data_IF_283336434582
#
_entry.id   IF_283336434582
#
_cell.length_a   1.000
_cell.length_b   1.000
_cell.length_c   1.000
_cell.angle_alpha   90.00
_cell.angle_beta   90.00
_cell.angle_gamma   90.00
#
_symmetry.space_group_name_H-M   'P 1'
#
loop_
_entity.id
_entity.type
_entity.pdbx_description
1 polymer ?
#
# COMPACT_ATOMS: atom_id res chain seq x y z
N UNK A 1 -4.10 -20.46 -10.19
CA UNK A 1 -2.99 -19.08 -9.92
C UNK A 1 -2.53 -19.28 -8.22
N UNK A 2 -3.87 -19.34 -7.12
CA UNK A 2 -3.34 -19.07 -5.95
C UNK A 2 -1.97 -19.88 -5.57
N UNK A 3 -2.18 -21.77 -5.84
CA UNK A 3 -1.31 -22.47 -5.56
C UNK A 3 -0.02 -22.22 -6.25
N UNK A 4 0.24 -21.67 -7.86
CA UNK A 4 0.96 -21.60 -8.23
C UNK A 4 2.06 -20.24 -7.50
N UNK A 5 1.76 -19.14 -6.93
CA UNK A 5 1.83 -18.30 -6.11
C UNK A 5 2.21 -18.31 -4.59
N UNK A 6 1.90 -19.27 -4.18
CA UNK A 6 1.65 -19.85 -2.61
C UNK A 6 2.49 -21.06 -2.18
N UNK A 7 2.21 -22.05 -3.36
CA UNK A 7 2.81 -23.16 -3.53
C UNK A 7 1.85 -24.19 -1.81
N UNK A 8 0.37 -23.86 -1.63
CA UNK A 8 -0.54 -24.28 -0.78
C UNK A 8 -1.54 -25.05 -1.45
N UNK A 9 -2.09 -26.06 -1.51
CA UNK A 9 -2.62 -26.93 -2.08
C UNK A 9 -3.74 -27.20 -0.70
N UNK A 10 -4.92 -27.46 -1.58
CA UNK A 10 -6.12 -27.97 -0.33
C UNK A 10 -5.54 -29.56 -0.35
N UNK A 11 -5.42 -30.15 0.87
CA UNK A 11 -5.03 -31.66 1.48
C UNK A 11 -5.68 -32.38 1.38
N UNK A 12 -7.12 -32.02 1.68
CA UNK A 12 -8.40 -32.84 1.96
C UNK A 12 -9.62 -31.88 1.63
N UNK A 13 -10.44 -32.16 0.54
CA UNK A 13 -11.97 -31.47 0.51
C UNK A 13 -13.13 -32.30 1.18
N UNK A 14 -12.93 -31.21 2.68
CA UNK A 14 -13.78 -32.21 3.62
C UNK A 14 -15.69 -32.25 2.90
N UNK A 15 -15.84 -33.59 3.86
CA UNK A 15 -17.34 -34.03 3.05
C UNK A 15 -18.24 -33.00 3.47
N UNK A 16 -19.33 -33.01 2.94
CA UNK A 16 -20.73 -32.04 3.06
C UNK A 16 -21.38 -32.84 4.26
N UNK A 17 -21.62 -31.51 4.98
CA UNK A 17 -22.34 -30.82 5.16
C UNK A 17 -21.51 -29.17 5.50
N UNK A 18 -20.58 -29.38 5.77
CA UNK A 18 -20.18 -28.01 6.16
C UNK A 18 -19.36 -27.27 4.87
N UNK A 19 -19.75 -25.78 4.71
CA UNK A 19 -19.91 -25.21 3.26
C UNK A 19 -18.48 -24.41 3.16
N UNK A 20 -17.84 -24.88 4.35
CA UNK A 20 -15.96 -23.97 4.32
C UNK A 20 -15.16 -25.60 4.51
N UNK A 21 -15.94 -26.64 4.46
CA UNK A 21 -14.71 -28.00 4.85
C UNK A 21 -13.17 -27.95 3.77
N UNK A 22 -13.55 -27.41 2.45
CA UNK A 22 -12.27 -27.74 1.48
C UNK A 22 -11.61 -26.15 2.00
N UNK A 23 -11.94 -25.23 2.76
CA UNK A 23 -10.84 -24.36 3.31
C UNK A 23 -10.05 -24.85 4.66
N UNK A 24 -10.25 -26.27 5.76
CA UNK A 24 -10.14 -26.39 6.89
C UNK A 24 -8.27 -26.68 6.52
N UNK A 25 -8.21 -27.44 5.77
CA UNK A 25 -6.85 -28.32 5.44
C UNK A 25 -6.01 -28.19 4.49
N UNK A 26 -4.48 -27.56 4.42
CA UNK A 26 -3.91 -26.55 3.74
C UNK A 26 -2.77 -27.57 3.93
N UNK A 27 -1.89 -27.57 3.10
CA UNK A 27 -0.58 -28.04 3.08
C UNK A 27 0.38 -27.36 2.03
N UNK A 28 1.69 -27.42 2.06
CA UNK A 28 2.38 -27.66 1.27
C UNK A 28 2.36 -28.05 -0.16
N UNK A 29 2.36 -27.96 -1.48
CA UNK A 29 2.11 -28.57 -2.43
C UNK A 29 3.40 -29.40 -2.63
N UNK A 30 3.84 -30.86 -2.90
CA UNK A 30 5.01 -31.27 -3.94
C UNK A 30 5.01 -31.11 -4.77
N UNK A 31 6.24 -30.86 -5.19
CA UNK A 31 7.17 -30.12 -5.32
C UNK A 31 7.04 -28.76 -4.88
N UNK A 32 7.72 -28.46 -3.76
CA UNK A 32 7.69 -26.78 -3.05
C UNK A 32 8.05 -25.50 -4.22
N UNK A 33 9.71 -26.49 -5.26
CA UNK A 33 10.17 -25.44 -6.38
C UNK A 33 9.33 -26.34 -7.36
N UNK A 34 8.80 -25.22 -8.24
CA UNK A 34 7.62 -25.45 -9.51
C UNK A 34 8.92 -25.27 -10.70
N UNK A 35 9.15 -26.29 -12.00
CA UNK A 35 9.12 -26.33 -13.00
C UNK A 35 8.12 -24.73 -13.58
N UNK A 36 9.39 -24.49 -14.62
CA UNK A 36 8.61 -22.94 -15.33
C UNK A 36 7.59 -22.88 -16.06
N UNK A 37 7.05 -24.42 -16.47
CA UNK A 37 5.94 -24.27 -16.87
C UNK A 37 4.46 -24.47 -15.79
N UNK A 38 4.97 -24.64 -14.79
CA UNK A 38 3.95 -24.69 -13.89
C UNK A 38 3.75 -23.34 -12.77
N UNK A 39 4.63 -22.30 -13.38
CA UNK A 39 4.67 -21.10 -12.96
C UNK A 39 3.50 -20.18 -14.07
N UNK A 40 2.90 -19.10 -13.74
CA UNK A 40 2.20 -17.94 -14.04
C UNK A 40 2.90 -17.39 -15.18
N UNK A 41 2.42 -16.89 -16.41
CA UNK A 41 3.04 -16.40 -17.39
C UNK A 41 3.45 -14.45 -16.36
N UNK A 42 4.33 -14.29 -17.22
CA UNK A 42 5.04 -12.99 -17.07
C UNK A 42 3.80 -11.87 -16.60
N UNK A 43 3.21 -11.86 -17.74
CA UNK A 43 2.04 -11.25 -18.11
C UNK A 43 0.47 -10.92 -16.74
N UNK A 44 0.49 -12.31 -16.23
CA UNK A 44 -0.05 -12.80 -15.60
C UNK A 44 0.17 -12.49 -14.09
N UNK A 45 1.76 -12.52 -13.72
CA UNK A 45 2.60 -12.39 -13.04
C UNK A 45 2.85 -11.23 -12.58
N UNK A 46 2.76 -10.04 -13.75
CA UNK A 46 2.84 -8.74 -13.36
C UNK A 46 2.08 -8.26 -13.24
N UNK A 47 0.55 -8.44 -13.46
CA UNK A 47 -1.20 -7.96 -13.09
C UNK A 47 -1.17 -8.21 -12.08
N UNK A 48 -0.66 -9.15 -11.31
CA UNK A 48 -0.83 -9.91 -10.12
C UNK A 48 -0.25 -9.35 -9.09
N UNK A 49 0.94 -8.89 -9.19
CA UNK A 49 2.25 -8.30 -8.09
C UNK A 49 1.65 -6.90 -8.18
N UNK A 50 1.13 -6.14 -8.89
CA UNK A 50 0.72 -4.94 -9.34
C UNK A 50 -0.58 -4.83 -8.67
N UNK A 51 -1.53 -5.33 -8.44
CA UNK A 51 -2.79 -5.75 -8.64
C UNK A 51 -2.31 -5.79 -6.61
N UNK A 52 -1.65 -7.01 -6.01
CA UNK A 52 -1.38 -6.86 -4.79
C UNK A 52 -0.58 -5.87 -4.13
N UNK A 53 0.19 -5.17 -4.99
CA UNK A 53 0.68 -4.08 -4.17
C UNK A 53 -0.04 -2.41 -4.07
N UNK A 54 -0.84 -2.61 -5.19
CA UNK A 54 -1.78 -1.61 -4.96
C UNK A 54 -2.94 -1.78 -3.93
N UNK A 55 -3.60 -3.32 -3.47
CA UNK A 55 -3.87 -3.86 -2.21
C UNK A 55 -3.87 -3.70 -1.25
N UNK A 56 -2.19 -3.33 -0.94
CA UNK A 56 -1.34 -3.38 0.38
C UNK A 56 -1.16 -2.00 0.60
N UNK A 57 -1.28 -1.13 -0.70
CA UNK A 57 -0.76 0.25 -0.61
C UNK A 57 -1.86 1.45 -0.35
N UNK A 58 -2.88 0.68 -0.62
CA UNK A 58 -4.66 1.43 -0.76
C UNK A 58 -5.49 1.03 0.04
N UNK A 59 -6.12 1.85 1.09
CA UNK A 59 -6.80 1.13 2.01
C UNK A 59 -8.40 0.57 1.14
N UNK A 60 -8.71 -0.35 1.48
CA UNK A 60 -9.95 -0.60 0.76
C UNK A 60 -11.19 0.24 1.57
N UNK A 61 -12.28 0.53 1.34
CA UNK A 61 -13.76 1.58 1.43
C UNK A 61 -14.55 0.25 2.07
N UNK A 62 -14.21 0.55 4.19
CA UNK A 62 -15.06 -0.21 4.93
C UNK A 62 -16.09 0.48 5.67
N UNK A 63 -16.77 0.16 5.55
CA UNK A 63 -18.45 0.80 6.26
C UNK A 63 -18.04 0.72 7.49
N UNK A 64 -17.57 1.33 8.59
CA UNK A 64 -17.30 0.95 9.84
C UNK A 64 -18.36 1.02 11.14
N UNK A 65 -19.74 1.44 10.33
CA UNK A 65 -20.96 0.89 10.89
C UNK A 65 -21.55 -0.64 10.57
N UNK A 66 -20.92 -1.06 9.45
CA UNK A 66 -21.09 -2.57 9.68
C UNK A 66 -19.91 -3.78 10.08
N UNK A 67 -19.69 -3.89 11.37
CA UNK A 67 -18.79 -4.46 11.64
C UNK A 67 -18.34 -6.05 11.47
N UNK A 68 -19.54 -6.67 10.99
CA UNK A 68 -19.72 -8.14 10.61
C UNK A 68 -18.90 -8.44 9.14
N UNK A 69 -18.34 -7.26 8.22
CA UNK A 69 -18.17 -7.69 7.11
C UNK A 69 -16.73 -6.73 6.87
N UNK A 70 -15.85 -6.13 8.39
CA UNK A 70 -14.86 -5.70 8.14
C UNK A 70 -13.67 -6.25 8.22
N UNK A 71 -12.60 -7.25 7.34
CA UNK A 71 -11.78 -7.53 7.01
C UNK A 71 -10.79 -7.21 7.68
N UNK A 72 -9.90 -7.69 8.10
CA UNK A 72 -8.41 -6.92 8.92
C UNK A 72 -7.82 -7.27 7.75
N UNK A 73 -7.33 -6.39 7.04
CA UNK A 73 -6.19 -6.41 6.00
C UNK A 73 -4.97 -5.49 6.54
N UNK A 74 -3.79 -5.91 6.71
CA UNK A 74 -2.49 -5.22 7.36
C UNK A 74 -2.13 -4.36 6.03
N UNK A 75 -2.37 -3.13 6.09
CA UNK A 75 -2.05 -2.74 4.87
C UNK A 75 -0.32 -1.90 5.03
N UNK A 76 -0.08 -2.94 4.80
CA UNK A 76 1.97 -2.82 5.45
C UNK A 76 2.95 -3.12 4.09
N UNK A 77 3.51 -2.84 3.31
CA UNK A 77 4.33 -2.88 2.55
C UNK A 77 5.58 -3.76 2.44
N UNK A 78 6.24 -4.20 3.96
CA UNK A 78 6.95 -5.32 3.97
C UNK A 78 6.56 -5.89 3.52
N UNK A 79 4.87 -6.58 3.80
CA UNK A 79 5.03 -8.02 3.15
C UNK A 79 5.34 -8.24 1.80
N UNK A 80 5.41 -6.92 0.75
CA UNK A 80 6.00 -7.00 -0.49
C UNK A 80 7.30 -8.28 -0.48
N UNK A 81 8.10 -7.71 0.59
CA UNK A 81 9.35 -7.64 0.22
C UNK A 81 9.64 -9.79 0.89
N UNK A 82 8.95 -9.94 1.78
CA UNK A 82 8.79 -11.21 2.62
C UNK A 82 8.00 -12.18 1.18
N UNK A 83 7.30 -11.75 0.26
CA UNK A 83 6.76 -12.41 -1.04
C UNK A 83 7.64 -12.25 -2.02
N UNK A 84 8.53 -11.40 -1.93
CA UNK A 84 9.74 -11.34 -2.82
C UNK A 84 11.01 -12.40 -2.73
N UNK A 85 10.86 -12.96 -1.48
CA UNK A 85 11.79 -13.94 -1.07
C UNK A 85 11.29 -15.14 -1.11
N UNK A 86 9.80 -15.51 -0.95
CA UNK A 86 8.90 -16.65 -0.95
C UNK A 86 8.88 -17.04 -2.54
N UNK A 87 8.47 -16.05 -3.50
CA UNK A 87 8.43 -16.06 -4.97
C UNK A 87 10.11 -16.44 -5.70
N UNK A 88 11.17 -16.02 -4.84
CA UNK A 88 12.51 -16.63 -5.56
C UNK A 88 12.80 -18.18 -5.00
N UNK A 89 11.90 -18.44 -3.56
CA UNK A 89 12.21 -19.91 -3.30
C UNK A 89 11.10 -21.05 -4.02
N UNK A 90 10.14 -20.38 -4.47
CA UNK A 90 9.12 -21.33 -5.54
C UNK A 90 9.48 -21.67 -6.85
N UNK A 91 10.51 -20.77 -7.29
CA UNK A 91 11.15 -20.68 -8.44
C UNK A 91 11.00 -20.00 -10.01
N UNK A 92 10.39 -18.57 -9.16
CA UNK A 92 9.92 -17.44 -9.99
C UNK A 92 11.38 -16.66 -10.97
N UNK A 93 11.34 -16.06 -11.60
CA UNK A 93 12.67 -15.56 -12.04
C UNK A 93 13.14 -14.13 -11.02
N UNK A 94 14.41 -14.00 -11.22
CA UNK A 94 14.57 -13.15 -10.38
C UNK A 94 14.48 -11.87 -10.89
N UNK A 95 14.81 -11.95 -12.40
CA UNK A 95 14.90 -10.68 -13.19
C UNK A 95 13.64 -10.51 -13.34
N UNK A 96 12.31 -10.54 -13.45
CA UNK A 96 10.49 -10.43 -13.43
C UNK A 96 10.32 -9.82 -12.31
N UNK A 97 11.12 -10.36 -10.84
CA UNK A 97 10.66 -9.76 -9.59
C UNK A 97 11.31 -8.38 -9.48
N UNK A 98 12.64 -8.42 -9.75
CA UNK A 98 13.33 -6.86 -9.71
C UNK A 98 12.76 -6.34 -10.55
N UNK A 99 12.21 -6.56 -12.05
CA UNK A 99 11.12 -5.62 -12.74
C UNK A 99 10.27 -4.63 -12.29
N UNK A 100 9.81 -6.01 -11.31
CA UNK A 100 8.25 -5.77 -11.12
C UNK A 100 8.21 -4.30 -9.81
N UNK A 101 9.55 -5.30 -9.06
CA UNK A 101 10.13 -3.77 -8.04
C UNK A 101 10.17 -2.16 -8.40
N UNK A 102 11.09 -2.62 -9.76
CA UNK A 102 11.59 -1.22 -10.46
C UNK A 102 10.65 -0.31 -10.63
N UNK A 103 9.54 -1.01 -11.50
CA UNK A 103 8.65 -0.48 -12.17
C UNK A 103 7.64 0.46 -11.08
N UNK A 104 7.36 -0.32 -9.86
CA UNK A 104 6.82 0.33 -8.77
C UNK A 104 7.65 1.62 -8.45
N UNK A 105 8.87 1.29 -8.35
CA UNK A 105 9.61 2.49 -7.54
C UNK A 105 10.15 3.77 -8.63
N UNK A 106 10.27 3.61 -9.74
CA UNK A 106 9.88 4.29 -10.81
C UNK A 106 8.76 4.62 -11.32
N UNK A 107 7.60 4.22 -10.86
CA UNK A 107 6.25 4.86 -11.06
C UNK A 107 6.07 4.73 -12.76
N UNK A 108 6.19 2.94 -12.94
CA UNK A 108 6.07 2.71 -14.52
C UNK A 108 5.04 1.75 -14.46
N UNK A 109 4.02 1.91 -13.71
CA UNK A 109 3.56 0.50 -13.94
C UNK A 109 2.04 1.00 -14.73
N UNK A 110 2.25 -0.27 -15.80
CA UNK A 110 0.98 0.07 -16.61
C UNK A 110 0.59 -1.28 -16.42
N UNK A 111 -0.75 -1.86 -16.18
CA UNK A 111 -1.73 -2.58 -15.95
C UNK A 111 -2.98 -2.70 -16.25
N UNK A 112 -3.82 -3.58 -16.16
CA UNK A 112 -5.09 -3.87 -16.25
C UNK A 112 -5.87 -4.29 -15.23
N UNK A 113 -4.95 -4.62 -14.35
CA UNK A 113 -5.15 -4.81 -12.42
C UNK A 113 -6.16 -3.09 -12.31
N UNK A 114 -6.75 -3.58 -10.81
CA UNK A 114 -7.46 -2.08 -10.53
C UNK A 114 -6.90 -2.27 -9.11
N UNK A 115 -7.31 -1.48 -8.32
CA UNK A 115 -7.01 -1.57 -6.48
C UNK A 115 -8.47 -2.03 -6.37
N UNK A 116 -8.59 -3.01 -5.15
CA UNK A 116 -9.92 -3.74 -5.10
C UNK A 116 -10.55 -2.60 -4.16
N UNK A 117 -11.96 -2.44 -4.32
CA UNK A 117 -12.62 -1.16 -4.37
C UNK A 117 -13.40 -1.79 -2.84
N UNK A 118 -13.64 -3.16 -2.66
CA UNK A 118 -14.82 -3.75 -1.50
C UNK A 118 -13.67 -4.66 -0.99
N UNK A 119 -14.40 -5.17 0.30
CA UNK A 119 -13.43 -6.29 1.48
C UNK A 119 -14.67 -7.10 1.63
N UNK A 120 -14.97 -8.24 1.15
CA UNK A 120 -14.19 -9.01 0.50
C UNK A 120 -14.60 -8.31 -0.65
N UNK A 121 -13.46 -8.64 -1.89
CA UNK A 121 -13.90 -8.18 -3.22
C UNK A 121 -14.80 -9.01 -3.86
N UNK A 122 -15.60 -9.06 -4.98
CA UNK A 122 -16.72 -9.63 -5.58
C UNK A 122 -15.99 -10.65 -6.34
N UNK A 123 -16.40 -12.00 -6.71
CA UNK A 123 -15.59 -12.60 -7.77
C UNK A 123 -15.72 -12.16 -9.33
N UNK A 124 -17.09 -11.11 -9.01
CA UNK A 124 -17.17 -10.71 -10.95
C UNK A 124 -15.89 -9.41 -10.57
N UNK A 125 -15.76 -8.45 -9.46
CA UNK A 125 -14.43 -7.71 -9.93
C UNK A 125 -13.47 -8.58 -10.15
N UNK A 126 -13.09 -9.33 -9.10
CA UNK A 126 -11.92 -10.31 -9.65
C UNK A 126 -11.50 -11.00 -11.51
N UNK A 127 -12.41 -10.73 -11.38
CA UNK A 127 -12.91 -11.72 -12.88
C UNK A 127 -12.86 -10.18 -13.88
N UNK A 128 -13.18 -9.27 -13.76
CA UNK A 128 -13.18 -8.40 -14.69
C UNK A 128 -12.00 -7.77 -15.63
N UNK A 129 -12.20 -7.30 -17.02
CA UNK A 129 -11.17 -7.07 -17.63
C UNK A 129 -11.05 -5.42 -17.43
N UNK A 130 -9.92 -4.87 -17.15
CA UNK A 130 -9.73 -3.29 -17.34
C UNK A 130 -9.10 -3.59 -18.65
N UNK A 131 -8.75 -1.98 -19.55
CA UNK A 131 -7.78 -1.70 -20.15
C UNK A 131 -6.60 -1.09 -19.65
N UNK A 132 -6.04 -1.88 -20.41
CA UNK A 132 -4.12 -0.72 -19.57
C UNK A 132 -4.30 0.22 -19.46
N UNK A 133 -3.77 0.71 -18.01
CA UNK A 133 -3.32 2.07 -17.78
C UNK A 133 -2.54 2.07 -17.19
N UNK A 134 -2.01 3.47 -17.10
CA UNK A 134 -0.83 4.03 -16.06
C UNK A 134 -1.32 4.00 -14.93
N UNK A 135 -0.60 3.43 -13.84
CA UNK A 135 -1.11 4.10 -12.36
C UNK A 135 -0.19 4.18 -11.35
N UNK A 136 -0.22 5.59 -10.80
CA UNK A 136 0.44 6.22 -10.18
C UNK A 136 0.70 5.84 -9.07
N UNK A 137 2.32 5.36 -8.77
CA UNK A 137 3.06 5.22 -7.57
C UNK A 137 4.35 5.89 -6.70
N UNK A 138 3.80 7.32 -7.16
CA UNK A 138 4.76 8.04 -6.73
C UNK A 138 4.42 8.61 -5.16
N UNK A 139 3.07 8.19 -4.55
CA UNK A 139 2.67 8.69 -2.90
C UNK A 139 3.32 7.53 -2.42
N UNK A 140 3.57 6.22 -2.73
CA UNK A 140 4.43 5.36 -2.04
C UNK A 140 5.86 5.05 -2.67
N UNK A 141 6.80 5.31 -3.18
CA UNK A 141 7.85 4.97 -3.54
C UNK A 141 8.88 5.30 -2.66
N UNK A 142 9.06 6.54 -1.90
CA UNK A 142 9.70 6.95 -0.59
C UNK A 142 9.87 5.69 0.70
N UNK A 143 8.80 5.15 0.86
CA UNK A 143 8.85 3.84 1.85
C UNK A 143 9.00 2.84 1.54
N UNK A 144 8.13 2.61 -0.27
CA UNK A 144 8.86 1.44 -0.78
C UNK A 144 10.35 1.36 -0.98
N UNK A 145 11.08 2.83 -1.43
CA UNK A 145 12.44 2.85 -1.62
C UNK A 145 13.81 2.81 -0.22
N UNK A 146 12.80 3.39 0.51
CA UNK A 146 13.77 2.30 2.32
C UNK A 146 13.11 1.57 2.66
N UNK A 147 12.19 0.78 2.40
CA UNK A 147 11.90 -0.54 2.35
C UNK A 147 12.78 -1.55 1.73
N UNK A 148 13.17 -1.46 0.31
CA UNK A 148 13.85 -1.90 0.02
C UNK A 148 15.23 -1.90 0.28
N UNK A 149 16.02 -0.70 0.50
CA UNK A 149 17.31 -0.94 1.53
C UNK A 149 17.31 -2.01 2.94
N UNK A 150 16.31 -1.51 3.28
CA UNK A 150 16.11 -2.60 4.83
C UNK A 150 15.75 -3.70 4.66
N UNK A 151 15.05 -3.96 3.57
CA UNK A 151 14.99 -5.61 3.29
C UNK A 151 15.97 -6.12 1.94
N UNK A 152 17.24 -5.65 1.62
CA UNK A 152 17.79 -5.71 0.49
C UNK A 152 18.84 -6.76 0.79
N UNK A 153 19.22 -8.01 1.97
CA UNK A 153 19.66 -8.92 2.04
C UNK A 153 18.62 -10.11 1.91
N UNK A 154 17.12 -9.77 1.89
CA UNK A 154 16.12 -10.79 1.70
C UNK A 154 15.90 -10.94 -0.07
N UNK A 155 16.64 -9.73 -0.41
CA UNK A 155 16.22 -9.35 -2.44
C UNK A 155 17.04 -10.77 -2.70
N UNK A 156 16.75 -11.46 -3.76
CA UNK A 156 16.97 -12.32 -4.93
C UNK A 156 18.19 -12.00 -5.79
N UNK A 157 18.47 -10.75 -5.76
CA UNK A 157 18.58 -9.82 -6.48
C UNK A 157 19.38 -8.48 -6.01
N UNK A 158 20.28 -7.85 -6.75
CA UNK A 158 20.85 -6.26 -6.43
C UNK A 158 19.72 -5.53 -6.64
N UNK A 159 19.97 -4.37 -5.53
CA UNK A 159 18.91 -3.15 -6.14
C UNK A 159 19.29 -2.27 -7.07
N UNK A 160 18.86 -1.84 -7.77
CA UNK A 160 19.01 -0.95 -9.39
C UNK A 160 19.74 0.13 -8.19
N UNK A 161 20.76 0.98 -8.99
CA UNK A 161 21.11 2.57 -7.78
C UNK A 161 20.08 3.48 -8.79
N UNK A 162 18.86 3.77 -7.84
CA UNK A 162 17.72 4.10 -8.30
C UNK A 162 17.88 5.72 -7.32
N UNK A 163 17.63 7.06 -7.48
CA UNK A 163 17.49 8.00 -6.77
C UNK A 163 16.33 8.11 -5.25
N UNK A 164 15.43 7.00 -5.61
CA UNK A 164 14.65 6.92 -4.10
C UNK A 164 14.78 6.04 -3.54
N UNK A 165 15.85 4.94 -3.27
CA UNK A 165 16.89 4.27 -2.73
C UNK A 165 17.99 4.97 -2.07
N UNK A 166 17.78 5.21 -0.25
CA UNK A 166 18.34 6.24 0.07
C UNK A 166 19.89 5.08 0.38
N UNK A 167 20.77 5.23 0.96
CA UNK A 167 22.05 4.65 1.37
C UNK A 167 21.40 4.53 2.99
N UNK A 168 22.23 3.09 3.28
CA UNK A 168 21.92 2.52 4.42
C UNK A 168 22.37 3.51 5.74
N UNK A 169 23.25 3.64 5.38
CA UNK A 169 23.49 5.24 6.83
C UNK A 169 23.02 5.96 6.65
N UNK A 170 22.31 6.38 6.05
CA UNK A 170 21.30 7.78 6.33
C UNK A 170 19.73 7.07 6.78
N UNK A 171 19.53 5.85 7.29
CA UNK A 171 17.84 5.83 7.42
C UNK A 171 17.99 5.82 8.94
N UNK A 172 16.93 6.49 9.14
CA UNK A 172 17.22 6.76 10.72
C UNK A 172 15.32 6.27 11.76
N UNK A 173 15.35 5.97 12.55
CA UNK A 173 13.77 5.51 13.09
C UNK A 173 13.69 7.01 13.88
N UNK A 174 12.83 7.52 13.02
CA UNK A 174 12.07 9.09 13.49
C UNK A 174 10.90 8.92 14.48
N UNK A 175 10.65 9.49 15.73
CA UNK A 175 9.76 9.57 16.57
C UNK A 175 9.46 10.78 16.27
N UNK A 176 7.58 10.66 16.07
CA UNK A 176 6.38 12.18 15.68
C UNK A 176 6.03 11.69 16.93
N UNK A 177 5.53 13.18 17.80
CA UNK A 177 5.13 13.25 18.76
C UNK A 177 3.35 13.96 18.35
N UNK A 178 2.51 13.29 18.95
CA UNK A 178 1.37 13.67 18.29
C UNK A 178 0.37 14.30 19.12
N UNK A 179 0.10 15.90 18.57
CA UNK A 179 -0.13 16.64 20.06
C UNK A 179 -2.01 16.94 19.47
N UNK A 180 -2.43 16.53 18.78
CA UNK A 180 -4.03 16.75 18.77
C UNK A 180 -4.75 15.46 18.02
N UNK A 181 -4.12 14.52 18.64
CA UNK A 181 -4.71 13.58 18.21
C UNK A 181 -6.17 13.34 18.72
N UNK A 182 -7.04 13.83 17.68
CA UNK A 182 -8.69 13.47 18.10
C UNK A 182 -9.31 12.19 17.80
N UNK A 183 -8.82 11.30 19.49
CA UNK A 183 -9.72 10.07 19.07
C UNK A 183 -11.24 10.18 19.19
N UNK A 184 -11.71 10.74 17.99
CA UNK A 184 -13.20 10.42 18.13
C UNK A 184 -13.38 9.49 19.00
N UNK A 185 -13.44 8.90 19.82
CA UNK A 185 -14.45 8.06 20.93
C UNK A 185 -15.40 7.49 21.14
N UNK A 186 -15.95 7.62 19.49
CA UNK A 186 -17.35 7.20 19.22
C UNK A 186 -17.77 5.55 19.26
N UNK A 187 -16.61 5.31 19.16
CA UNK A 187 -16.23 3.69 19.33
C UNK A 187 -14.87 3.14 19.99
N UNK A 188 -14.83 2.77 20.95
CA UNK A 188 -13.69 2.80 21.65
C UNK A 188 -12.84 1.23 20.96
N UNK A 189 -13.28 0.98 19.60
CA UNK A 189 -12.51 -0.76 19.54
C UNK A 189 -11.94 -0.60 17.73
N UNK A 190 -11.99 0.28 17.27
CA UNK A 190 -11.64 0.67 15.72
C UNK A 190 -10.86 0.75 15.02
N UNK A 191 -9.12 1.06 14.91
CA UNK A 191 -8.36 1.40 14.57
C UNK A 191 -7.79 0.47 13.70
N UNK A 192 -8.03 0.10 12.31
CA UNK A 192 -7.85 -1.24 11.56
C UNK A 192 -6.62 -0.90 10.55
N UNK A 193 -6.23 0.50 10.18
CA UNK A 193 -4.96 0.61 9.79
C UNK A 193 -4.33 2.10 10.02
N UNK A 194 -3.58 2.17 10.19
CA UNK A 194 -2.38 3.93 10.55
C UNK A 194 -1.42 3.70 9.34
N UNK A 195 -1.52 4.95 9.21
CA UNK A 195 -0.70 5.67 8.05
C UNK A 195 -0.30 7.20 7.99
N UNK A 196 1.03 7.20 8.07
CA UNK A 196 1.32 9.08 7.86
C UNK A 196 1.23 9.29 7.01
N UNK A 197 0.62 10.59 6.76
CA UNK A 197 0.48 11.59 5.11
C UNK A 197 0.78 12.47 5.44
N UNK A 198 2.41 13.02 4.42
CA UNK A 198 2.70 14.03 4.52
C UNK A 198 2.07 14.53 3.00
N UNK A 199 1.47 16.00 3.07
CA UNK A 199 0.54 16.46 1.72
C UNK A 199 1.28 18.09 1.89
N UNK A 200 1.28 18.46 0.47
CA UNK A 200 2.08 19.81 0.15
C UNK A 200 0.18 20.78 -0.01
N UNK A 201 0.44 21.75 1.08
CA UNK A 201 -1.27 22.15 1.21
C UNK A 201 -1.07 22.91 0.21
N UNK A 202 -0.78 23.72 -0.85
CA UNK A 202 -0.84 24.70 -1.32
C UNK A 202 -1.10 23.81 -2.98
N UNK A 203 -0.77 22.05 -2.89
CA UNK A 203 -1.14 21.35 -4.09
C UNK A 203 -2.59 20.93 -3.97
N UNK A 204 -2.79 20.79 -2.56
CA UNK A 204 -4.07 20.54 -2.27
C UNK A 204 -5.09 21.31 -2.62
N UNK A 205 -4.41 22.74 -2.27
CA UNK A 205 -5.89 23.66 -1.88
C UNK A 205 -6.31 24.32 -3.90
N UNK A 206 -5.62 23.32 -4.86
CA UNK A 206 -5.50 23.87 -6.00
C UNK A 206 -6.54 22.78 -6.61
N UNK A 207 -6.62 21.76 -5.63
CA UNK A 207 -7.77 20.94 -6.12
C UNK A 207 -9.17 21.29 -5.86
N UNK A 208 -9.20 22.30 -5.07
CA UNK A 208 -10.57 23.15 -4.73
C UNK A 208 -10.90 22.78 -3.28
N UNK A 209 -11.67 23.61 -2.66
CA UNK A 209 -11.79 23.61 -0.91
C UNK A 209 -12.60 22.01 -0.44
N UNK A 210 -13.92 22.06 -1.14
CA UNK A 210 -14.48 20.54 -1.60
C UNK A 210 -13.69 19.48 -1.30
N UNK A 211 -12.77 19.36 -2.25
CA UNK A 211 -11.91 18.30 -2.04
C UNK A 211 -10.90 18.31 -0.93
N UNK A 212 -10.28 19.38 -0.54
CA UNK A 212 -9.61 19.44 0.60
C UNK A 212 -9.86 19.15 1.82
N UNK A 213 -11.84 19.09 2.14
CA UNK A 213 -12.43 18.79 3.67
C UNK A 213 -12.59 16.99 3.19
N UNK A 214 -12.98 16.53 1.76
CA UNK A 214 -12.38 15.39 1.29
C UNK A 214 -11.43 14.31 1.67
N UNK A 215 -10.50 14.82 1.18
CA UNK A 215 -8.97 14.33 1.18
C UNK A 215 -9.05 13.99 3.05
N UNK A 216 -9.21 14.83 3.59
CA UNK A 216 -9.47 14.40 5.22
C UNK A 216 -10.30 13.48 5.75
N UNK A 217 -11.57 13.27 4.88
CA UNK A 217 -12.15 12.25 5.20
C UNK A 217 -11.76 10.88 4.73
N UNK A 218 -11.42 10.97 3.22
CA UNK A 218 -11.32 9.49 2.29
C UNK A 218 -9.91 9.72 1.60
N UNK A 219 -9.02 9.33 2.01
CA UNK A 219 -7.80 9.56 0.86
C UNK A 219 -7.74 8.29 -0.52
N UNK A 220 -8.69 7.36 -0.17
CA UNK A 220 -8.63 6.59 -0.87
C UNK A 220 -9.12 7.05 -2.05
N UNK A 221 -10.00 7.78 -2.26
CA UNK A 221 -10.73 8.66 -3.31
C UNK A 221 -9.83 9.16 -3.66
N UNK A 222 -8.81 9.80 -3.42
CA UNK A 222 -7.32 10.58 -3.76
C UNK A 222 -6.14 10.02 -4.82
N UNK A 223 -6.33 8.57 -3.42
CA UNK A 223 -4.97 8.16 -4.03
C UNK A 223 -5.12 6.69 -5.30
N UNK A 224 -6.41 6.75 -5.55
CA UNK A 224 -6.84 5.43 -6.45
C UNK A 224 -6.85 6.47 -7.95
N UNK A 225 -5.88 6.22 -8.55
CA UNK A 225 -5.73 6.64 -9.86
C UNK A 225 -7.01 6.43 -11.09
N UNK A 226 -7.97 5.45 -10.38
CA UNK A 226 -9.19 4.96 -11.21
C UNK A 226 -10.18 5.97 -11.04
N UNK A 227 -10.46 6.43 -9.36
CA UNK A 227 -11.65 6.74 -9.12
C UNK A 227 -12.22 7.17 -9.63
N UNK A 228 -11.47 8.64 -10.89
CA UNK A 228 -12.15 9.45 -11.61
C UNK A 228 -12.36 9.34 -13.10
N UNK A 229 -11.87 8.21 -13.68
CA UNK A 229 -12.19 7.36 -14.66
C UNK A 229 -14.04 6.26 -14.41
N UNK A 230 -13.66 5.53 -13.48
CA UNK A 230 -14.67 4.82 -12.84
C UNK A 230 -16.02 4.86 -11.97
N UNK A 231 -15.44 6.00 -11.15
CA UNK A 231 -16.71 6.05 -10.04
C UNK A 231 -17.00 7.65 -10.09
N UNK A 232 -16.67 8.52 -9.98
CA UNK A 232 -16.67 10.30 -9.83
C UNK A 232 -15.67 11.34 -10.63
N UNK A 233 -15.94 11.75 -11.65
CA UNK A 233 -15.09 12.62 -12.44
C UNK A 233 -14.69 13.88 -11.94
N UNK A 234 -14.88 13.92 -10.77
CA UNK A 234 -14.18 15.32 -9.57
C UNK A 234 -13.27 14.62 -9.15
N UNK A 235 -12.45 13.40 -9.28
CA UNK A 235 -11.59 13.07 -8.71
C UNK A 235 -10.42 12.98 -10.03
N UNK A 236 -10.96 13.38 -11.56
CA UNK A 236 -10.47 13.37 -12.12
C UNK A 236 -9.54 14.82 -12.60
N UNK A 237 -8.24 15.09 -13.54
CA UNK A 237 -7.58 16.43 -13.75
C UNK A 237 -6.10 16.66 -13.36
N UNK A 238 -5.59 17.58 -14.01
CA UNK A 238 -4.12 17.59 -13.77
C UNK A 238 -3.96 18.16 -12.68
N UNK A 239 -4.75 18.85 -11.98
CA UNK A 239 -4.24 19.19 -10.06
C UNK A 239 -4.22 17.77 -9.41
N UNK A 240 -5.59 16.77 -9.49
CA UNK A 240 -5.59 15.45 -8.92
C UNK A 240 -4.28 14.61 -9.37
N UNK A 241 -3.82 14.85 -10.59
CA UNK A 241 -2.22 14.23 -10.67
C UNK A 241 -1.35 14.86 -10.34
N UNK A 242 -1.56 16.10 -9.94
CA UNK A 242 -0.11 16.44 -10.13
C UNK A 242 -0.28 16.71 -8.41
N UNK A 243 -1.04 16.19 -7.71
CA UNK A 243 -1.24 15.94 -6.00
C UNK A 243 -1.01 14.67 -6.20
N UNK A 244 -1.07 13.96 -6.75
CA UNK A 244 -0.05 12.46 -6.51
C UNK A 244 1.20 12.09 -7.05
N UNK A 245 1.52 13.20 -7.94
CA UNK A 245 2.44 12.92 -8.49
C UNK A 245 3.64 13.83 -7.62
N UNK A 246 3.29 14.34 -6.62
CA UNK A 246 4.23 15.51 -5.84
C UNK A 246 3.93 16.25 -4.46
N UNK A 247 2.56 16.27 -4.61
CA UNK A 247 1.80 16.52 -3.39
C UNK A 247 1.33 15.74 -2.43
N UNK A 248 1.43 14.62 -2.40
CA UNK A 248 0.91 13.43 -1.18
C UNK A 248 1.95 12.14 -1.28
N UNK A 249 2.50 12.18 0.05
CA UNK A 249 3.32 10.83 0.33
C UNK A 249 2.79 10.47 1.44
N UNK A 250 2.55 8.67 1.57
CA UNK A 250 2.25 7.79 2.38
C UNK A 250 3.36 6.84 3.05
N UNK A 251 3.11 6.32 4.43
CA UNK A 251 3.49 6.08 4.91
C UNK A 251 3.05 4.62 5.74
N UNK A 252 3.20 3.59 5.78
CA UNK A 252 2.25 2.66 5.91
C UNK A 252 2.86 1.91 7.22
N UNK A 253 4.27 1.65 6.74
CA UNK A 253 4.96 0.60 7.76
C UNK A 253 5.39 1.75 9.27
N UNK A 254 4.28 1.63 10.26
CA UNK A 254 4.57 3.00 11.23
C UNK A 254 4.46 2.25 12.84
N UNK A 255 4.91 1.96 13.76
CA UNK A 255 4.53 1.60 14.86
C UNK A 255 3.56 3.02 15.60
N UNK A 256 3.19 2.62 16.24
CA UNK A 256 1.94 3.65 16.71
C UNK A 256 2.01 3.27 18.62
N UNK A 257 2.73 4.25 19.38
CA UNK A 257 2.64 4.32 20.95
C UNK A 257 1.46 4.93 21.43
N UNK A 258 0.35 4.16 21.89
CA UNK A 258 -0.95 4.71 21.89
C UNK A 258 -0.89 5.70 23.22
N UNK A 259 0.07 5.02 23.93
CA UNK A 259 0.16 5.82 25.43
C UNK A 259 0.72 7.02 25.44
N UNK A 260 1.91 7.27 24.97
CA UNK A 260 2.40 8.17 24.18
C UNK A 260 2.09 9.27 23.84
N UNK A 261 0.89 8.91 22.48
CA UNK A 261 0.78 9.12 21.31
C UNK A 261 2.47 9.58 20.54
N UNK A 262 2.85 8.83 20.26
CA UNK A 262 4.11 8.81 19.94
C UNK A 262 4.03 7.79 18.49
N UNK A 263 4.31 8.32 17.13
CA UNK A 263 4.60 7.68 16.14
C UNK A 263 5.87 7.52 16.33
N UNK A 264 6.20 6.29 15.88
CA UNK A 264 7.62 5.85 14.97
C UNK A 264 7.78 4.73 13.43
N UNK A 265 8.89 5.37 12.27
CA UNK A 265 8.68 4.78 11.07
C UNK A 265 10.25 5.29 11.24
N UNK A 266 10.82 4.06 9.99
CA UNK A 266 12.26 4.23 9.44
C UNK A 266 11.79 4.98 8.14
N UNK A 267 12.90 6.38 8.39
CA UNK A 267 12.87 7.17 6.98
C UNK A 267 14.26 7.56 6.66
N UNK A 268 14.20 8.07 5.74
CA UNK A 268 15.71 8.88 5.23
C UNK A 268 15.66 10.25 5.72
N UNK A 269 17.23 10.60 6.22
CA UNK A 269 17.18 11.58 6.83
C UNK A 269 16.90 12.69 5.62
N UNK A 270 17.66 12.50 4.50
CA UNK A 270 17.22 13.52 3.41
C UNK A 270 15.52 13.95 3.12
N UNK A 271 15.03 12.94 3.64
CA UNK A 271 13.35 13.04 3.57
C UNK A 271 12.70 13.41 4.31
N UNK A 272 13.27 13.36 5.95
CA UNK A 272 12.28 14.19 7.34
C UNK A 272 13.47 15.64 6.40
N UNK A 273 14.41 16.13 6.35
CA UNK A 273 15.12 17.56 6.25
C UNK A 273 14.64 17.97 4.98
N UNK A 274 14.02 17.17 4.11
CA UNK A 274 13.32 17.99 2.97
C UNK A 274 11.85 18.64 3.58
N UNK A 275 11.50 18.08 4.26
CA UNK A 275 10.01 18.13 4.95
C UNK A 275 10.16 18.80 6.19
N UNK A 276 11.43 19.20 7.07
CA UNK A 276 11.36 20.24 7.79
C UNK A 276 11.75 21.52 7.10
N UNK A 277 12.42 21.70 6.02
CA UNK A 277 12.85 22.69 5.16
C UNK A 277 11.85 23.53 4.43
N UNK A 278 10.55 22.56 4.22
CA UNK A 278 9.60 23.02 3.64
C UNK A 278 8.31 23.48 4.53
N UNK A 279 8.77 22.58 6.04
CA UNK A 279 7.54 22.64 6.75
C UNK A 279 8.50 24.04 7.78
N UNK A 280 9.71 25.34 7.58
CA UNK A 280 10.09 26.45 7.73
C UNK A 280 8.57 27.51 7.43
N UNK A 281 7.76 27.87 7.04
CA UNK A 281 6.71 28.12 6.95
C UNK A 281 5.05 27.69 7.02
N UNK A 282 5.17 25.91 6.54
CA UNK A 282 4.19 25.12 6.97
C UNK A 282 4.55 23.69 6.82
N UNK A 283 4.03 23.19 8.18
CA UNK A 283 4.57 21.45 8.91
C UNK A 283 2.94 21.01 9.30
N UNK A 284 2.48 20.58 8.77
CA UNK A 284 1.05 19.24 8.69
C UNK A 284 1.49 18.38 8.40
N UNK A 285 1.93 16.88 9.28
CA UNK A 285 1.72 16.11 8.75
C UNK A 285 0.29 15.85 9.17
N UNK A 286 -0.43 14.49 8.82
CA UNK A 286 -1.96 13.72 9.12
C UNK A 286 -1.25 12.38 9.36
N UNK A 287 -2.29 11.80 10.06
CA UNK A 287 -2.27 10.31 10.22
C UNK A 287 -3.23 9.70 10.01
N UNK A 288 -3.45 9.41 9.09
CA UNK A 288 -5.02 8.99 8.54
C UNK A 288 -5.40 7.49 9.40
N UNK A 289 -6.41 7.69 9.84
CA UNK A 289 -7.14 6.31 10.48
C UNK A 289 -8.22 6.21 9.75
N UNK A 290 -8.66 4.89 9.59
CA UNK A 290 -9.70 4.20 9.29
C UNK A 290 -11.46 4.93 9.44
N UNK A 291 -12.19 5.60 9.08
CA UNK A 291 -12.44 6.96 8.90
C UNK A 291 -12.67 7.68 10.17
N UNK A 292 -11.37 8.70 10.24
CA UNK A 292 -11.27 10.12 11.09
C UNK A 292 -9.75 10.71 10.45
N UNK A 293 -10.08 11.72 10.26
CA UNK A 293 -8.61 12.32 10.33
C UNK A 293 -8.05 12.32 11.74
N UNK A 294 -6.52 12.19 11.85
CA UNK A 294 -5.65 12.87 12.96
C UNK A 294 -4.92 13.79 12.10
N UNK A 295 -4.71 14.60 12.75
CA UNK A 295 -3.72 15.60 12.41
C UNK A 295 -2.78 15.21 13.21
N UNK A 296 -1.05 15.56 12.77
CA UNK A 296 -0.14 15.43 13.17
C UNK A 296 0.26 17.20 12.98
N UNK A 297 0.08 17.67 13.83
CA UNK A 297 0.94 19.22 13.95
C UNK A 297 2.48 18.34 14.45
N UNK A 298 3.30 18.86 13.26
CA UNK A 298 4.70 18.75 13.81
C UNK A 298 5.37 19.78 14.68
N UNK A 299 5.50 20.18 16.17
CA UNK A 299 5.90 21.13 16.72
C UNK A 299 7.58 20.89 16.40
N UNK A 300 8.10 21.55 16.13
CA UNK A 300 10.22 21.55 16.42
C UNK A 300 10.28 22.06 17.50
#
# INVERSE_FOLDING_TARGET
MAQQLTSVTVLSRGEEPWPMANYIDYGLSKPFLREFGGLLSRKLFMKWFYALFFRLAIPYNSDLNVSATITFSPLNLTIIFRLIAHLRSIGYPSHWISEALSNILESKVYTTARPPRHSPNPVTEVKREHAEKHLCTLPFIQEMGTLARLFEPLLPFSLPSLPVIPKENAIFKYKFRLTNVRLKQTHPMRIFNVALVFYDYDVLEKCGKILEVKFLKDLRKLLDPNWGDEKDARYKGAAIEDLRKSGVIVWTTVEYDVMNSIVSAWMPEAFVEKMERIGGDMAYGELILGRLLIMVLLHV
#
